data_IF_738447492519
#
_entry.id   IF_738447492519
#
_cell.length_a   1.000
_cell.length_b   1.000
_cell.length_c   1.000
_cell.angle_alpha   90.00
_cell.angle_beta   90.00
_cell.angle_gamma   90.00
#
_symmetry.space_group_name_H-M   'P 1'
#
loop_
_entity.id
_entity.type
_entity.pdbx_description
1 polymer ?
#
# COMPACT_ATOMS: atom_id res chain seq x y z
N UNK A 1 -2.94 -57.35 -69.38
CA UNK A 1 -3.13 -58.85 -69.04
C UNK A 1 -2.15 -59.67 -68.00
N UNK A 2 -2.96 -60.85 -67.36
CA UNK A 2 -2.03 -61.73 -66.29
C UNK A 2 -1.03 -61.98 -66.12
N UNK A 3 -0.90 -61.56 -64.47
CA UNK A 3 -0.30 -62.89 -63.86
C UNK A 3 1.17 -62.98 -63.89
N UNK A 4 1.79 -63.57 -62.71
CA UNK A 4 1.75 -63.94 -61.24
C UNK A 4 2.97 -63.93 -60.54
N UNK A 5 2.42 -64.15 -59.16
CA UNK A 5 3.11 -64.33 -58.19
C UNK A 5 4.57 -65.37 -57.91
N UNK A 6 5.25 -65.74 -56.75
CA UNK A 6 5.88 -66.65 -56.58
C UNK A 6 7.18 -66.06 -55.76
N UNK A 7 6.63 -66.33 -54.10
CA UNK A 7 7.51 -67.40 -52.84
C UNK A 7 9.13 -66.98 -52.35
N UNK A 8 8.99 -66.04 -51.53
CA UNK A 8 9.18 -66.66 -50.20
C UNK A 8 10.46 -67.53 -50.01
N UNK A 9 11.35 -67.32 -49.13
CA UNK A 9 11.32 -66.99 -47.99
C UNK A 9 12.75 -67.09 -47.06
N UNK A 10 13.22 -66.52 -45.92
CA UNK A 10 13.12 -65.76 -44.60
C UNK A 10 14.57 -65.75 -44.15
N UNK A 11 14.97 -64.50 -43.96
CA UNK A 11 16.01 -64.44 -42.80
C UNK A 11 15.83 -63.18 -41.83
N UNK A 12 16.28 -63.73 -40.76
CA UNK A 12 16.25 -63.02 -39.35
C UNK A 12 16.93 -61.44 -39.33
N UNK A 13 17.05 -60.48 -38.48
CA UNK A 13 17.50 -60.45 -37.13
C UNK A 13 16.73 -58.66 -37.04
N UNK A 14 17.21 -58.50 -35.84
CA UNK A 14 17.19 -57.50 -34.68
C UNK A 14 16.53 -56.16 -35.38
N UNK A 15 15.88 -55.41 -34.71
CA UNK A 15 15.41 -54.15 -34.44
C UNK A 15 15.01 -53.46 -33.05
N UNK A 16 15.69 -53.39 -32.32
CA UNK A 16 15.38 -52.43 -30.68
C UNK A 16 14.49 -51.38 -31.46
N UNK A 17 13.36 -51.09 -30.87
CA UNK A 17 13.52 -49.92 -30.85
C UNK A 17 12.21 -49.50 -29.47
N UNK A 18 12.61 -48.83 -28.63
CA UNK A 18 11.92 -47.95 -26.86
C UNK A 18 10.65 -48.06 -27.63
N UNK A 19 9.44 -48.07 -27.93
CA UNK A 19 8.15 -47.19 -27.64
C UNK A 19 8.53 -46.48 -26.39
N UNK A 20 8.56 -44.78 -26.10
CA UNK A 20 7.97 -43.94 -25.64
C UNK A 20 6.96 -44.48 -23.96
N UNK A 21 8.17 -43.74 -23.62
CA UNK A 21 7.57 -42.61 -22.10
C UNK A 21 6.94 -41.75 -22.16
N UNK A 22 5.05 -41.82 -22.52
CA UNK A 22 4.86 -40.62 -22.51
C UNK A 22 4.67 -39.96 -20.77
N UNK A 23 5.68 -38.77 -20.58
CA UNK A 23 5.67 -38.03 -19.95
C UNK A 23 4.31 -36.73 -19.81
N UNK A 24 3.69 -37.30 -19.22
CA UNK A 24 2.25 -36.21 -18.84
C UNK A 24 3.34 -35.19 -17.36
N UNK A 25 3.71 -33.95 -18.50
CA UNK A 25 3.55 -32.75 -17.66
C UNK A 25 2.84 -32.07 -16.85
N UNK A 26 2.25 -32.16 -15.43
CA UNK A 26 1.10 -31.82 -14.89
C UNK A 26 2.07 -30.56 -14.91
N UNK A 27 1.27 -29.59 -15.64
CA UNK A 27 1.25 -28.01 -15.52
C UNK A 27 -0.30 -27.85 -13.78
N UNK A 28 0.86 -27.92 -12.71
CA UNK A 28 -0.09 -27.58 -11.70
C UNK A 28 1.09 -25.85 -11.27
N UNK A 29 -0.38 -24.86 -12.13
CA UNK A 29 -0.22 -23.28 -12.02
C UNK A 29 -0.42 -23.37 -10.61
N UNK A 30 0.81 -22.51 -9.66
CA UNK A 30 0.87 -22.78 -8.18
C UNK A 30 -0.30 -21.14 -8.24
N UNK A 31 -1.71 -21.79 -7.42
CA UNK A 31 -2.42 -20.72 -6.91
C UNK A 31 -1.41 -20.02 -5.79
N UNK A 32 -0.76 -18.88 -6.61
CA UNK A 32 -0.39 -17.98 -5.51
C UNK A 32 -1.30 -17.72 -4.02
N UNK A 33 -1.05 -17.87 -2.62
CA UNK A 33 -2.12 -17.78 -1.91
C UNK A 33 -1.77 -16.21 -1.54
N UNK A 34 -3.17 -15.51 -1.71
CA UNK A 34 -2.90 -14.18 -1.13
C UNK A 34 -2.68 -13.89 -0.16
N UNK A 35 -1.38 -12.50 -0.32
CA UNK A 35 -1.05 -11.97 0.46
C UNK A 35 -1.61 -11.02 1.86
N UNK A 36 -1.11 -12.45 3.00
CA UNK A 36 -1.80 -11.80 4.51
C UNK A 36 -1.91 -10.58 4.66
N UNK A 37 -3.05 -9.40 5.16
CA UNK A 37 -2.50 -8.00 5.39
C UNK A 37 -1.54 -8.09 6.44
N UNK A 38 -0.17 -7.17 6.51
CA UNK A 38 0.12 -6.72 7.14
C UNK A 38 -0.67 -6.21 8.86
N UNK A 39 0.25 -6.30 9.77
CA UNK A 39 -0.39 -6.23 11.25
C UNK A 39 -0.40 -4.74 11.14
N UNK A 40 -1.30 -3.98 11.84
CA UNK A 40 -1.36 -2.94 12.37
C UNK A 40 0.04 -2.12 12.98
N UNK A 41 0.20 -0.89 12.08
CA UNK A 41 1.69 -0.07 12.91
C UNK A 41 1.67 1.40 12.27
N UNK A 42 2.81 2.06 12.79
CA UNK A 42 2.99 3.05 12.62
C UNK A 42 3.04 3.46 11.53
N UNK A 43 2.24 4.60 10.24
CA UNK A 43 2.99 5.52 9.26
C UNK A 43 4.33 5.97 9.62
N UNK A 44 5.18 6.69 9.59
CA UNK A 44 6.14 7.15 10.62
C UNK A 44 7.15 7.69 9.37
N UNK A 45 7.42 9.67 9.29
CA UNK A 45 8.23 10.17 8.65
C UNK A 45 9.64 9.52 9.17
N UNK A 46 10.96 9.20 8.21
CA UNK A 46 12.02 8.63 8.14
C UNK A 46 12.80 9.53 9.13
N UNK A 47 12.85 10.71 8.58
CA UNK A 47 13.30 11.97 9.48
C UNK A 47 12.72 12.18 10.53
N UNK A 48 13.06 12.19 11.78
CA UNK A 48 12.95 13.29 13.24
C UNK A 48 12.50 14.40 13.17
N UNK A 49 12.95 15.26 12.34
CA UNK A 49 12.60 16.24 12.24
C UNK A 49 13.21 17.66 13.83
N UNK A 50 12.23 18.13 14.39
CA UNK A 50 12.18 18.69 15.64
C UNK A 50 11.73 17.85 16.89
N UNK A 51 11.49 16.57 16.39
CA UNK A 51 10.96 15.50 17.87
C UNK A 51 12.00 14.34 17.61
N UNK A 52 13.28 14.82 18.06
CA UNK A 52 14.36 13.78 17.92
C UNK A 52 13.91 12.16 18.96
N UNK A 53 13.46 12.38 19.76
CA UNK A 53 12.81 11.34 20.50
C UNK A 53 11.48 10.49 20.16
N UNK A 54 10.62 11.00 19.65
CA UNK A 54 9.64 10.25 18.85
C UNK A 54 9.19 10.05 17.60
N UNK A 55 9.34 11.55 17.08
CA UNK A 55 9.26 11.54 15.56
C UNK A 55 8.22 12.11 15.22
N UNK A 56 7.54 11.97 13.44
CA UNK A 56 5.95 12.03 13.45
C UNK A 56 5.87 10.64 12.62
N UNK A 57 4.26 10.38 13.09
CA UNK A 57 3.19 9.72 12.73
C UNK A 57 2.46 9.98 11.97
N UNK A 58 1.43 9.71 11.10
CA UNK A 58 0.25 9.68 10.45
C UNK A 58 -0.62 9.93 11.95
N UNK A 59 -2.11 10.48 11.47
CA UNK A 59 -2.53 10.76 12.53
C UNK A 59 -3.93 11.60 12.14
N UNK A 60 -5.04 10.95 12.67
CA UNK A 60 -6.10 11.51 12.87
C UNK A 60 -6.75 12.24 13.68
N UNK A 61 -7.22 13.47 13.20
CA UNK A 61 -7.16 14.64 14.70
C UNK A 61 -8.27 14.10 15.64
N UNK A 62 -7.89 13.85 16.64
CA UNK A 62 -9.02 13.72 18.01
C UNK A 62 -8.21 12.81 18.99
N UNK A 63 -9.43 12.26 20.03
CA UNK A 63 -8.95 11.45 20.79
C UNK A 63 -10.50 10.57 20.88
N UNK A 64 -10.47 8.83 21.11
CA UNK A 64 -11.88 8.36 21.66
C UNK A 64 -12.30 8.52 20.84
N UNK A 65 -14.28 9.25 21.86
CA UNK A 65 -15.00 9.64 21.29
C UNK A 65 -14.72 11.01 20.35
N UNK A 66 -13.92 12.10 20.43
CA UNK A 66 -14.05 13.15 19.47
C UNK A 66 -13.06 13.26 18.06
N UNK A 67 -13.11 11.65 17.88
CA UNK A 67 -12.15 11.85 16.84
C UNK A 67 -12.96 12.09 15.55
N UNK A 68 -12.36 13.05 14.92
CA UNK A 68 -12.69 14.37 13.85
C UNK A 68 -12.96 13.91 12.47
N UNK A 69 -13.54 13.02 10.93
CA UNK A 69 -13.29 12.42 10.01
C UNK A 69 -13.65 13.64 9.29
N UNK A 70 -14.25 14.79 9.84
CA UNK A 70 -14.10 16.06 9.07
C UNK A 70 -13.09 17.08 8.82
N UNK A 71 -11.78 16.82 9.54
CA UNK A 71 -10.51 17.72 9.34
C UNK A 71 -9.90 16.61 8.26
N UNK A 72 -8.76 17.78 8.06
CA UNK A 72 -7.12 17.08 7.49
C UNK A 72 -6.86 16.20 8.39
N UNK A 73 -6.06 15.23 8.27
CA UNK A 73 -5.67 14.36 8.93
C UNK A 73 -4.04 15.07 9.26
N UNK A 74 -3.22 14.85 9.99
CA UNK A 74 -1.98 15.26 10.91
C UNK A 74 -0.60 14.52 10.41
N UNK A 75 0.09 15.21 10.39
CA UNK A 75 1.84 14.47 11.00
C UNK A 75 1.73 14.98 12.62
N UNK A 76 1.41 14.47 13.69
CA UNK A 76 1.10 14.24 14.93
C UNK A 76 2.73 13.75 15.39
N UNK A 77 3.15 13.45 16.76
CA UNK A 77 4.58 13.23 17.61
C UNK A 77 3.79 11.92 17.75
N UNK A 78 4.57 10.53 17.13
CA UNK A 78 4.80 9.64 17.27
C UNK A 78 4.08 9.21 18.99
N UNK A 79 3.12 8.64 18.89
CA UNK A 79 2.65 7.83 20.56
C UNK A 79 3.45 6.99 21.05
N UNK A 80 3.98 6.73 22.20
CA UNK A 80 4.77 5.70 22.73
C UNK A 80 3.93 4.24 22.52
N UNK A 81 2.76 4.07 22.01
CA UNK A 81 2.47 3.08 21.72
C UNK A 81 1.05 3.07 20.30
N UNK A 82 0.50 2.20 19.72
CA UNK A 82 -0.23 2.10 18.57
C UNK A 82 -1.84 2.42 18.89
N UNK A 83 -2.11 3.74 18.93
CA UNK A 83 -3.11 4.45 19.10
C UNK A 83 -4.02 4.07 18.26
N UNK A 84 -5.80 3.86 18.36
CA UNK A 84 -6.38 3.49 17.09
C UNK A 84 -6.26 4.80 15.81
N UNK A 85 -5.82 6.28 16.34
CA UNK A 85 -5.52 7.27 15.98
C UNK A 85 -4.22 7.32 15.10
N UNK A 86 -3.15 6.79 15.45
CA UNK A 86 -2.09 6.26 14.96
C UNK A 86 -1.43 4.91 14.36
N UNK A 87 -3.06 3.87 14.26
CA UNK A 87 -2.74 2.85 13.75
C UNK A 87 -3.22 2.68 12.27
N UNK A 88 -2.44 1.72 11.57
CA UNK A 88 -2.89 1.98 10.09
C UNK A 88 -2.42 0.40 9.84
N UNK A 89 -3.10 -0.21 8.41
CA UNK A 89 -2.90 -1.14 8.04
C UNK A 89 -2.19 -0.88 6.50
N UNK A 90 -1.42 -1.18 5.96
CA UNK A 90 -1.19 -0.92 4.54
C UNK A 90 -1.81 -2.44 3.80
N UNK A 91 -2.94 -1.98 2.77
CA UNK A 91 -3.60 -3.22 2.24
C UNK A 91 -2.88 -3.34 0.85
N UNK A 92 -3.09 -4.81 0.52
CA UNK A 92 -2.48 -5.01 -0.91
C UNK A 92 -3.39 -4.04 -1.74
N UNK A 93 -4.74 -3.68 -2.01
CA UNK A 93 -5.00 -2.67 -2.84
C UNK A 93 -4.48 -1.16 -2.69
N UNK A 94 -3.89 -1.04 -1.81
CA UNK A 94 -3.23 0.29 -1.71
C UNK A 94 -3.99 1.27 -1.03
N UNK A 95 -4.79 1.19 -0.29
CA UNK A 95 -5.61 1.59 0.87
C UNK A 95 -4.33 1.73 2.24
N UNK A 96 -4.53 3.20 2.86
CA UNK A 96 -4.27 3.06 4.22
C UNK A 96 -4.94 3.24 4.60
N UNK A 97 -5.40 2.31 5.53
CA UNK A 97 -6.61 2.03 6.62
C UNK A 97 -6.82 2.02 8.00
N UNK A 98 -7.01 3.12 8.65
CA UNK A 98 -7.29 2.99 10.15
C UNK A 98 -8.01 1.88 10.43
N UNK A 99 -8.10 0.87 11.43
CA UNK A 99 -8.84 -0.35 10.83
C UNK A 99 -9.72 0.25 12.29
N UNK A 100 -9.40 0.62 13.30
CA UNK A 100 -10.32 0.93 14.51
C UNK A 100 -11.42 1.75 13.70
N UNK A 101 -11.66 2.74 13.07
CA UNK A 101 -12.73 3.56 12.71
C UNK A 101 -13.15 2.96 11.42
N UNK A 102 -12.60 2.24 10.07
CA UNK A 102 -13.28 1.83 8.66
C UNK A 102 -13.08 3.04 7.89
N UNK A 103 -11.85 3.30 8.67
CA UNK A 103 -11.50 4.67 7.63
C UNK A 103 -9.96 4.84 7.00
N UNK A 104 -10.01 5.23 5.32
CA UNK A 104 -8.83 5.49 4.66
C UNK A 104 -8.46 6.45 4.30
N UNK A 105 -7.13 7.08 4.76
CA UNK A 105 -6.25 8.28 4.01
C UNK A 105 -7.09 8.30 2.30
N UNK A 106 -7.56 9.71 2.43
CA UNK A 106 -7.86 10.19 1.20
C UNK A 106 -7.67 11.72 1.08
N UNK A 107 -6.91 11.57 -0.59
CA UNK A 107 -6.56 12.85 -1.10
C UNK A 107 -8.19 13.67 -1.25
N UNK A 108 -7.90 15.07 -0.87
CA UNK A 108 -8.98 16.02 -0.86
C UNK A 108 -8.94 16.33 -2.89
N UNK A 109 -10.15 15.52 -3.54
CA UNK A 109 -9.98 15.78 -4.83
C UNK A 109 -11.51 16.10 -5.40
N UNK A 110 -11.15 16.17 -6.50
CA UNK A 110 -12.42 16.25 -7.59
C UNK A 110 -12.23 14.98 -8.91
N UNK A 111 -13.50 14.42 -8.81
CA UNK A 111 -13.14 13.36 -9.88
C UNK A 111 -11.97 12.53 -10.31
N UNK A 112 -11.57 12.27 -8.89
CA UNK A 112 -10.76 10.68 -8.94
C UNK A 112 -9.19 11.65 -8.91
N UNK A 113 -9.19 12.95 -8.98
CA UNK A 113 -7.68 13.30 -8.68
C UNK A 113 -7.59 14.58 -7.77
N UNK A 114 -6.09 14.69 -7.42
CA UNK A 114 -6.59 15.43 -6.47
C UNK A 114 -4.91 16.52 -7.34
N UNK A 115 -4.66 17.68 -6.01
CA UNK A 115 -3.46 18.79 -7.11
C UNK A 115 -2.42 19.11 -6.10
N UNK A 116 -1.42 19.42 -6.29
CA UNK A 116 -0.83 19.73 -5.44
C UNK A 116 -1.12 20.91 -4.34
N UNK A 117 -1.14 20.83 -3.06
CA UNK A 117 -1.34 21.27 -1.67
C UNK A 117 -2.89 20.74 -0.96
N UNK A 118 -3.03 19.32 -2.29
CA UNK A 118 -4.34 18.81 -1.42
C UNK A 118 -4.26 18.32 -0.04
N UNK A 119 -5.17 18.66 1.38
CA UNK A 119 -4.87 17.98 2.51
C UNK A 119 -5.32 16.39 2.42
N UNK A 120 -4.49 15.74 3.29
CA UNK A 120 -5.63 14.64 3.06
C UNK A 120 -6.30 14.03 4.18
N UNK A 121 -7.94 13.48 4.53
CA UNK A 121 -8.91 13.24 5.14
C UNK A 121 -9.15 12.05 5.06
N UNK A 122 -9.70 11.53 6.50
CA UNK A 122 -9.91 10.63 6.40
C UNK A 122 -11.68 10.18 6.08
N UNK A 123 -11.58 9.19 5.08
CA UNK A 123 -13.23 8.72 4.60
C UNK A 123 -13.07 7.41 4.46
N UNK A 124 -14.68 7.43 4.61
CA UNK A 124 -14.97 5.52 4.51
C UNK A 124 -14.03 4.64 3.36
N UNK A 125 -13.86 4.13 3.51
CA UNK A 125 -12.56 3.03 2.02
C UNK A 125 -13.78 2.80 0.80
N UNK A 126 -13.18 3.38 0.00
CA UNK A 126 -14.21 2.92 -1.32
C UNK A 126 -15.50 3.87 -1.20
N UNK A 127 -15.32 4.95 -0.32
CA UNK A 127 -16.66 5.67 -0.27
C UNK A 127 -16.86 6.69 -1.64
N UNK A 128 -18.07 6.27 -2.13
CA UNK A 128 -18.71 7.06 -3.01
C UNK A 128 -20.24 7.75 -2.73
N UNK A 129 -19.95 9.17 -3.09
CA UNK A 129 -21.08 9.79 -1.97
C UNK A 129 -21.03 10.95 -3.62
N UNK A 130 -22.23 11.97 -3.67
CA UNK A 130 -21.70 12.97 -4.35
C UNK A 130 -20.89 14.00 -4.64
N UNK A 131 -19.95 14.05 -5.54
CA UNK A 131 -18.65 14.77 -5.46
C UNK A 131 -17.77 14.26 -4.61
N UNK A 132 -17.65 13.10 -4.37
CA UNK A 132 -16.57 12.39 -3.95
C UNK A 132 -16.88 10.86 -4.43
N UNK A 133 -15.86 10.54 -5.26
CA UNK A 133 -15.43 9.39 -6.08
C UNK A 133 -13.90 8.76 -5.17
N UNK A 134 -14.17 8.38 -4.26
CA UNK A 134 -12.77 8.34 -3.32
C UNK A 134 -11.80 7.01 -3.50
N UNK A 135 -12.29 6.43 -4.24
CA UNK A 135 -11.41 4.59 -4.72
C UNK A 135 -10.23 5.36 -5.34
N UNK A 136 -9.90 6.17 -6.42
CA UNK A 136 -9.15 6.71 -7.02
C UNK A 136 -8.12 7.52 -6.12
N UNK A 137 -9.15 8.22 -4.88
CA UNK A 137 -8.30 9.03 -4.17
C UNK A 137 -7.52 8.71 -2.71
N UNK A 138 -7.92 7.17 -2.49
CA UNK A 138 -7.73 6.52 -1.34
C UNK A 138 -6.48 5.31 -1.83
N UNK A 139 -5.72 5.23 -3.41
CA UNK A 139 -5.05 4.00 -3.29
C UNK A 139 -3.34 4.65 -3.26
N UNK A 140 -2.82 4.10 -2.35
CA UNK A 140 -1.11 4.81 -1.93
C UNK A 140 -0.22 3.72 -2.40
N UNK A 141 0.80 3.87 -2.74
CA UNK A 141 2.17 3.22 -3.17
C UNK A 141 3.14 3.67 -2.11
N UNK A 142 3.44 3.51 -1.27
CA UNK A 142 4.95 3.24 -0.56
C UNK A 142 5.89 2.68 -1.17
N UNK A 143 6.56 3.79 -1.92
CA UNK A 143 8.23 3.11 -2.43
C UNK A 143 9.32 2.61 -1.51
N UNK A 144 10.01 2.23 -1.94
CA UNK A 144 11.56 1.55 -1.13
C UNK A 144 12.48 2.78 -0.73
N UNK A 145 12.13 4.11 -1.67
CA UNK A 145 12.80 5.14 -1.25
C UNK A 145 12.25 5.96 0.51
N UNK A 146 11.28 5.34 0.48
CA UNK A 146 10.06 5.84 1.61
C UNK A 146 8.92 6.80 1.12
N UNK A 147 8.80 7.57 -0.24
CA UNK A 147 7.83 7.75 -0.47
C UNK A 147 6.90 7.14 -0.81
N UNK A 148 5.35 8.25 -0.44
CA UNK A 148 4.09 7.62 -0.23
C UNK A 148 3.58 8.52 -0.82
N UNK A 149 3.24 7.72 -2.45
CA UNK A 149 2.59 8.41 -3.58
C UNK A 149 1.43 8.07 -3.87
N UNK A 150 0.03 9.13 -3.93
CA UNK A 150 -1.28 9.15 -4.54
C UNK A 150 -0.89 7.97 -5.90
N UNK A 151 -1.21 6.70 -6.10
CA UNK A 151 -1.28 5.93 -7.21
C UNK A 151 -0.96 7.09 -8.45
N UNK A 152 -0.15 6.89 -9.50
CA UNK A 152 0.02 7.24 -10.48
C UNK A 152 -0.32 9.15 -10.98
N UNK A 153 -0.11 9.41 -9.78
CA UNK A 153 -0.04 10.80 -9.97
C UNK A 153 1.16 11.73 -9.66
N UNK A 154 2.34 11.22 -9.22
CA UNK A 154 3.08 12.12 -9.06
C UNK A 154 3.49 12.80 -7.81
N UNK A 155 2.45 12.41 -7.06
CA UNK A 155 2.13 13.65 -5.80
C UNK A 155 2.36 12.26 -4.63
N UNK A 156 2.84 13.01 -3.76
CA UNK A 156 3.49 12.52 -2.63
C UNK A 156 3.17 12.92 -1.00
N UNK A 157 2.71 12.11 -0.14
CA UNK A 157 2.50 12.88 1.26
C UNK A 157 3.48 13.34 1.75
N UNK A 158 3.27 14.46 2.26
CA UNK A 158 4.51 15.15 2.56
C UNK A 158 4.02 16.12 3.48
N UNK A 159 4.57 16.23 5.28
CA UNK A 159 4.25 16.66 6.19
C UNK A 159 5.20 18.63 6.23
N UNK A 160 4.14 18.50 6.63
CA UNK A 160 4.50 20.77 6.41
C UNK A 160 5.44 21.13 6.86
N UNK A 161 6.27 22.29 6.54
CA UNK A 161 7.46 23.13 7.46
C UNK A 161 7.49 23.31 8.61
N UNK A 162 6.34 23.68 8.94
CA UNK A 162 5.90 24.44 10.30
C UNK A 162 5.61 23.45 11.28
N UNK A 163 6.06 23.25 12.01
CA UNK A 163 5.17 22.62 13.57
C UNK A 163 4.57 23.32 14.51
N UNK A 164 3.43 23.18 14.99
CA UNK A 164 3.29 23.92 16.41
C UNK A 164 2.61 22.50 17.25
N UNK A 165 2.55 23.42 18.73
CA UNK A 165 1.65 23.04 19.63
C UNK A 165 0.42 22.44 19.41
N UNK A 166 -0.08 20.98 19.92
CA UNK A 166 -1.33 21.35 20.10
C UNK A 166 -2.39 21.55 21.13
N UNK A 167 -3.19 21.19 22.20
CA UNK A 167 -3.80 21.18 23.20
C UNK A 167 -2.82 20.93 24.55
N UNK A 168 -1.39 20.35 24.48
CA UNK A 168 -0.21 19.96 25.47
C UNK A 168 0.61 20.83 24.58
N UNK A 169 1.92 21.28 25.87
CA UNK A 169 3.00 21.73 25.10
C UNK A 169 3.96 20.76 24.36
N UNK A 170 4.05 19.28 25.36
CA UNK A 170 4.79 18.17 24.82
C UNK A 170 4.30 17.43 23.67
N UNK A 171 2.85 18.14 22.78
CA UNK A 171 2.43 17.57 21.98
C UNK A 171 2.71 18.07 20.69
N UNK A 172 3.63 17.69 19.40
CA UNK A 172 3.53 18.61 18.11
C UNK A 172 3.04 17.77 16.86
N UNK A 173 2.28 18.92 16.47
CA UNK A 173 1.54 18.67 14.66
C UNK A 173 2.20 19.55 13.51
N UNK A 174 2.26 18.60 12.94
CA UNK A 174 2.41 19.16 11.24
C UNK A 174 1.06 19.34 9.98
N UNK A 175 0.86 20.06 9.47
CA UNK A 175 -0.04 19.75 8.29
C UNK A 175 0.41 18.43 7.36
N UNK A 176 -0.61 17.92 7.17
CA UNK A 176 -0.24 16.68 6.01
C UNK A 176 -1.33 17.01 4.80
N UNK A 177 -0.45 17.04 3.69
CA UNK A 177 -0.83 17.58 2.19
C UNK A 177 -0.23 16.21 1.19
N UNK A 178 -0.52 16.66 0.22
CA UNK A 178 0.07 16.26 -0.96
C UNK A 178 0.56 17.26 -1.90
N UNK A 179 2.02 16.89 -2.04
CA UNK A 179 3.21 18.17 -2.73
C UNK A 179 3.66 17.28 -4.16
N UNK A 180 4.32 17.60 -4.95
CA UNK A 180 4.73 16.87 -6.43
C UNK A 180 6.11 16.15 -6.04
N UNK A 181 5.93 14.99 -6.01
CA UNK A 181 6.82 13.86 -5.35
C UNK A 181 8.04 14.39 -5.70
N UNK A 182 8.93 15.14 -6.62
CA UNK A 182 10.13 15.53 -6.92
C UNK A 182 10.20 17.06 -6.75
N UNK A 183 9.61 17.64 -5.98
CA UNK A 183 9.75 18.98 -5.26
C UNK A 183 9.82 19.17 -4.01
N UNK A 184 9.11 17.82 -3.27
CA UNK A 184 8.90 17.44 -2.18
C UNK A 184 10.42 17.37 -1.02
N UNK A 185 10.69 17.97 -0.43
CA UNK A 185 11.75 18.06 0.36
C UNK A 185 12.22 16.39 1.55
N UNK A 186 13.16 15.61 0.86
CA UNK A 186 13.38 14.40 1.51
C UNK A 186 12.85 14.09 2.75
N UNK A 187 13.54 14.86 3.85
CA UNK A 187 13.30 15.18 5.65
C UNK A 187 11.29 15.29 5.62
N UNK A 188 10.37 15.56 4.87
CA UNK A 188 9.34 15.96 5.32
C UNK A 188 8.24 14.93 4.02
N UNK A 189 8.95 13.99 2.74
CA UNK A 189 8.23 13.27 1.96
C UNK A 189 8.74 12.28 2.31
N UNK A 190 9.41 11.48 3.04
CA UNK A 190 9.73 9.81 3.11
C UNK A 190 8.80 9.17 4.61
N UNK A 191 8.79 8.14 4.07
CA UNK A 191 7.56 7.54 5.51
C UNK A 191 8.13 6.51 5.48
N UNK A 192 7.92 5.43 6.64
CA UNK A 192 8.81 4.01 6.51
C UNK A 192 7.29 4.17 7.48
N UNK A 193 7.06 2.51 7.00
CA UNK A 193 5.98 1.42 8.53
C UNK A 193 6.86 0.83 9.16
N UNK A 194 6.21 0.71 10.06
CA UNK A 194 6.85 0.35 11.56
C UNK A 194 5.46 -0.65 12.59
N UNK A 195 5.43 -2.14 11.92
CA UNK A 195 4.60 -2.83 12.49
C UNK A 195 4.77 -2.98 14.18
N UNK A 196 3.49 -2.72 14.64
CA UNK A 196 3.73 -2.71 16.07
C UNK A 196 4.38 -3.94 16.05
N UNK A 197 4.83 -4.28 17.55
CA UNK A 197 5.74 -5.56 18.05
C UNK A 197 4.33 -6.39 18.77
N UNK A 198 4.67 -7.63 17.69
CA UNK A 198 3.28 -8.71 18.35
C UNK A 198 3.49 -8.74 19.66
N UNK A 199 2.60 -8.77 20.74
CA UNK A 199 2.47 -8.91 22.16
C UNK A 199 2.30 -10.73 22.12
#
# INVERSE_FOLDING_TARGET
MRKARKHLSPGSAARLLLAGLVFALSLAEGMAAPLAPKPPGHLQLIDRLDRPEDGYCLDIVGSGQYIRFDMPMTAHNCKPGLYEDEAVILEPNGYIRFPAYNRCMTAAGLNGRALPGAALIPRGCGERTPFLEAERLQIFRLHGDGRVELEGSGLCVTAGHKSDTTFSSEHRWRALFLEECDAAEPARSRWQFKAAPNR
#
